data_IF_492625589983
#
_entry.id   IF_492625589983
#
_cell.length_a   1.000
_cell.length_b   1.000
_cell.length_c   1.000
_cell.angle_alpha   90.00
_cell.angle_beta   90.00
_cell.angle_gamma   90.00
#
_symmetry.space_group_name_H-M   'P 1'
#
loop_
_entity.id
_entity.type
_entity.pdbx_description
1 polymer ?
#
# COMPACT_ATOMS: atom_id res chain seq x y z
N UNK A 1 -0.85 -78.46 6.03
CA UNK A 1 -0.02 -76.95 6.96
C UNK A 1 0.21 -76.52 6.21
N UNK A 2 -0.24 -74.89 6.00
CA UNK A 2 0.45 -74.06 5.64
C UNK A 2 0.85 -72.70 5.98
N UNK A 3 2.02 -72.45 6.60
CA UNK A 3 2.61 -71.28 7.43
C UNK A 3 2.52 -70.42 6.29
N UNK A 4 1.94 -68.90 6.73
CA UNK A 4 1.88 -67.83 6.10
C UNK A 4 3.23 -66.94 6.80
N UNK A 5 4.15 -66.48 6.27
CA UNK A 5 5.07 -65.35 6.67
C UNK A 5 4.42 -63.95 6.67
N UNK A 6 4.31 -63.22 7.71
CA UNK A 6 3.78 -61.91 7.82
C UNK A 6 4.91 -61.08 7.56
N UNK A 7 5.15 -60.78 6.47
CA UNK A 7 6.30 -59.44 6.21
C UNK A 7 5.98 -58.34 6.64
N UNK A 8 6.98 -57.51 8.24
CA UNK A 8 6.69 -56.24 8.91
C UNK A 8 7.34 -55.29 7.65
N UNK A 9 6.27 -54.69 7.08
CA UNK A 9 7.00 -52.96 6.44
C UNK A 9 7.16 -52.44 7.51
N UNK A 10 8.67 -51.75 7.91
CA UNK A 10 8.82 -50.64 8.46
C UNK A 10 8.66 -49.42 8.37
N UNK A 11 7.89 -48.68 8.28
CA UNK A 11 7.78 -47.22 7.96
C UNK A 11 8.56 -46.32 8.52
N UNK A 12 9.81 -46.04 7.92
CA UNK A 12 10.63 -44.94 8.89
C UNK A 12 9.85 -43.34 8.39
N UNK A 13 9.24 -42.88 9.14
CA UNK A 13 8.99 -41.37 9.00
C UNK A 13 9.79 -40.79 9.79
N UNK A 14 10.35 -39.40 8.45
CA UNK A 14 11.12 -38.72 8.82
C UNK A 14 10.42 -37.10 9.28
N UNK A 15 10.32 -37.41 10.00
CA UNK A 15 9.85 -35.74 10.41
C UNK A 15 10.94 -34.52 9.81
N UNK A 16 10.17 -33.76 9.25
CA UNK A 16 10.49 -32.55 8.83
C UNK A 16 10.35 -31.78 9.23
N UNK A 17 11.23 -30.92 10.78
CA UNK A 17 11.29 -29.98 11.52
C UNK A 17 11.31 -28.54 10.66
N UNK A 18 10.00 -28.20 10.41
CA UNK A 18 9.78 -27.21 10.17
C UNK A 18 10.14 -26.18 11.29
N UNK A 19 11.63 -25.23 11.44
CA UNK A 19 11.45 -24.10 12.37
C UNK A 19 10.38 -23.13 11.50
N UNK A 20 9.56 -22.45 12.53
CA UNK A 20 8.68 -21.45 12.14
C UNK A 20 10.05 -20.52 12.47
N UNK A 21 10.86 -19.55 11.67
CA UNK A 21 11.15 -18.32 12.01
C UNK A 21 10.00 -17.03 12.52
N UNK A 22 9.41 -17.14 13.72
CA UNK A 22 9.04 -16.19 14.43
C UNK A 22 9.55 -14.96 14.05
N UNK A 23 8.82 -14.23 13.05
CA UNK A 23 9.37 -12.94 13.03
C UNK A 23 9.11 -11.99 14.31
N UNK A 24 10.26 -11.43 14.90
CA UNK A 24 9.70 -10.72 16.13
C UNK A 24 9.11 -9.04 15.43
N UNK A 25 8.31 -8.58 15.78
CA UNK A 25 7.38 -7.79 15.86
C UNK A 25 7.84 -6.80 16.54
N UNK A 26 9.09 -6.09 16.39
CA UNK A 26 9.87 -5.44 17.15
C UNK A 26 10.01 -4.20 17.02
N UNK A 27 8.69 -3.84 17.61
CA UNK A 27 8.38 -2.00 18.46
C UNK A 27 10.12 -1.86 19.15
N UNK A 28 11.07 -1.60 17.87
CA UNK A 28 12.41 -0.87 17.88
C UNK A 28 12.64 0.59 17.66
N UNK A 29 12.60 1.28 18.90
CA UNK A 29 13.17 2.62 18.61
C UNK A 29 14.26 2.98 18.07
N UNK A 30 14.76 2.10 17.26
CA UNK A 30 16.26 2.70 16.91
C UNK A 30 16.29 2.76 15.41
N UNK A 31 17.23 3.65 14.95
CA UNK A 31 17.51 4.83 13.87
C UNK A 31 17.67 3.42 13.05
N UNK A 32 16.78 2.75 12.25
CA UNK A 32 16.64 2.02 11.16
C UNK A 32 16.54 2.82 10.10
N UNK A 33 17.17 3.69 9.73
CA UNK A 33 17.66 5.29 8.10
C UNK A 33 18.46 4.22 8.01
N UNK A 34 19.48 3.31 8.38
CA UNK A 34 20.91 2.84 7.51
C UNK A 34 20.48 1.49 7.23
N UNK A 35 18.94 1.37 7.03
CA UNK A 35 19.24 -0.50 7.23
C UNK A 35 17.98 -0.72 5.66
N UNK A 36 18.18 -2.00 4.94
CA UNK A 36 17.63 -1.85 4.15
C UNK A 36 16.33 -2.56 4.49
N UNK A 37 15.06 -2.27 4.14
CA UNK A 37 13.68 -2.86 4.60
C UNK A 37 13.13 -3.30 3.19
N UNK A 38 12.71 -4.62 3.64
CA UNK A 38 11.51 -5.41 2.12
C UNK A 38 10.51 -5.06 3.25
N UNK A 39 9.66 -4.95 1.93
CA UNK A 39 7.94 -4.87 2.39
C UNK A 39 7.57 -6.07 0.98
N UNK A 40 7.41 -7.27 1.76
CA UNK A 40 7.00 -8.51 0.98
C UNK A 40 5.65 -8.52 0.49
N UNK A 41 5.40 -8.83 -0.81
CA UNK A 41 4.28 -9.63 -1.02
C UNK A 41 3.11 -9.73 0.22
N UNK A 42 3.95 -10.88 0.57
CA UNK A 42 2.70 -11.45 2.33
C UNK A 42 2.87 -10.01 2.85
N UNK A 43 3.77 -9.31 3.11
CA UNK A 43 3.45 -8.17 4.32
C UNK A 43 2.38 -7.17 3.67
N UNK A 44 2.52 -7.02 3.03
CA UNK A 44 1.47 -5.85 1.74
C UNK A 44 -0.20 -6.81 2.15
N UNK A 45 -0.53 -8.12 1.75
CA UNK A 45 -1.13 -8.94 1.46
C UNK A 45 -1.89 -8.47 3.02
N UNK A 46 -1.14 -8.98 4.30
CA UNK A 46 -1.69 -8.87 5.37
C UNK A 46 -1.96 -6.85 6.17
N UNK A 47 -0.91 -5.99 5.62
CA UNK A 47 -1.69 -4.69 5.73
C UNK A 47 -2.94 -4.69 4.89
N UNK A 48 -2.92 -5.30 3.93
CA UNK A 48 -4.58 -4.77 2.97
C UNK A 48 -5.80 -5.63 4.11
N UNK A 49 -5.29 -6.57 4.37
CA UNK A 49 -6.49 -7.29 5.37
C UNK A 49 -6.88 -6.90 6.08
N UNK A 50 -5.64 -5.89 6.95
CA UNK A 50 -6.59 -4.87 7.95
C UNK A 50 -6.87 -3.68 7.94
N UNK A 51 -7.29 -3.40 6.43
CA UNK A 51 -7.92 -2.02 5.58
C UNK A 51 -9.23 -2.15 5.73
N UNK A 52 -9.79 -1.23 6.39
CA UNK A 52 -11.03 -0.96 6.76
C UNK A 52 -11.69 -0.70 4.87
N UNK A 53 -12.66 -1.69 4.36
CA UNK A 53 -13.22 -1.44 2.94
C UNK A 53 -14.62 -1.00 3.01
N UNK A 54 -15.18 -0.17 4.00
CA UNK A 54 -16.24 0.57 4.44
C UNK A 54 -16.23 1.88 3.93
N UNK A 55 -14.71 1.92 4.17
CA UNK A 55 -14.45 3.63 4.17
C UNK A 55 -13.64 3.92 2.80
N UNK A 56 -14.09 5.08 2.11
CA UNK A 56 -13.54 5.92 0.67
C UNK A 56 -11.54 5.66 0.85
N UNK A 57 -10.96 6.19 2.10
CA UNK A 57 -9.55 5.76 1.93
C UNK A 57 -9.31 5.14 3.58
N UNK A 58 -8.95 4.38 3.49
CA UNK A 58 -8.18 3.55 4.77
C UNK A 58 -5.91 3.44 4.52
N UNK A 59 -5.73 3.33 5.16
CA UNK A 59 -4.16 3.37 5.14
C UNK A 59 -3.20 2.74 6.74
N UNK A 60 -2.18 2.17 6.14
CA UNK A 60 -1.84 1.53 7.28
C UNK A 60 -0.26 2.10 6.87
N UNK A 61 0.49 3.18 8.13
CA UNK A 61 2.43 3.79 7.65
C UNK A 61 2.54 2.27 7.86
N UNK A 62 3.67 2.12 6.73
CA UNK A 62 4.81 0.87 7.29
C UNK A 62 6.32 1.60 7.50
N UNK A 63 6.31 2.57 7.25
CA UNK A 63 7.38 3.67 7.44
C UNK A 63 7.05 4.82 7.86
N UNK A 64 7.48 5.61 8.65
CA UNK A 64 7.10 6.85 9.43
C UNK A 64 8.41 7.79 9.28
N UNK A 65 7.64 9.07 8.46
CA UNK A 65 9.37 9.95 8.56
C UNK A 65 9.42 10.30 9.51
N UNK A 66 10.65 10.95 9.74
CA UNK A 66 11.23 11.44 10.82
C UNK A 66 10.74 13.12 11.16
N UNK A 67 10.49 13.29 11.82
CA UNK A 67 10.45 14.78 12.11
C UNK A 67 11.32 15.81 12.06
N UNK A 68 10.89 16.75 10.53
CA UNK A 68 12.02 17.91 9.68
C UNK A 68 12.62 18.07 10.63
N UNK A 69 13.13 18.38 11.99
CA UNK A 69 13.46 19.17 12.97
C UNK A 69 14.73 17.91 13.47
N UNK A 70 14.70 16.48 12.89
CA UNK A 70 15.44 15.86 13.28
C UNK A 70 16.71 15.64 12.67
N UNK A 71 17.81 15.20 12.85
CA UNK A 71 19.14 14.72 11.74
C UNK A 71 18.89 13.47 11.69
N UNK A 72 18.08 12.23 12.29
CA UNK A 72 18.07 11.35 12.44
C UNK A 72 16.36 10.36 11.91
N UNK A 73 16.56 9.54 11.23
CA UNK A 73 15.06 8.53 10.70
C UNK A 73 15.32 9.15 9.19
N UNK A 74 13.71 8.59 9.03
CA UNK A 74 13.68 8.31 7.15
C UNK A 74 12.94 10.04 6.50
N UNK A 75 13.83 10.32 5.65
CA UNK A 75 13.27 11.24 5.00
C UNK A 75 11.52 11.30 4.53
N UNK A 76 11.30 9.34 4.13
CA UNK A 76 10.01 9.81 3.22
C UNK A 76 9.31 8.44 3.93
N UNK A 77 7.81 8.89 4.08
CA UNK A 77 7.15 7.99 4.49
C UNK A 77 6.49 7.01 3.44
N UNK A 78 6.42 5.44 4.01
CA UNK A 78 6.02 4.32 3.02
C UNK A 78 4.84 3.84 4.39
N UNK A 79 3.64 3.58 3.05
CA UNK A 79 2.25 3.31 3.21
C UNK A 79 1.37 2.35 2.49
N UNK A 80 0.35 1.23 2.93
CA UNK A 80 -0.36 0.58 2.03
C UNK A 80 -1.15 1.63 2.48
N UNK A 81 -2.01 1.54 0.94
CA UNK A 81 -3.28 2.35 1.08
C UNK A 81 -4.45 1.35 0.37
N UNK A 82 -5.89 1.37 0.51
CA UNK A 82 -6.90 0.69 0.00
C UNK A 82 -7.69 2.21 -0.37
N UNK A 83 -8.14 2.37 -1.89
CA UNK A 83 -8.86 3.38 -2.28
C UNK A 83 -10.37 3.20 -3.09
N UNK A 84 -11.54 3.38 -2.78
CA UNK A 84 -12.88 3.17 -2.77
C UNK A 84 -13.52 3.96 -3.36
N UNK A 85 -14.52 4.22 -3.87
CA UNK A 85 -15.35 5.22 -4.34
C UNK A 85 -16.29 5.60 -3.25
N UNK A 86 -16.58 7.48 -2.61
CA UNK A 86 -15.67 8.46 -3.66
C UNK A 86 -14.16 9.02 -3.12
N UNK A 87 -13.20 9.35 -3.91
CA UNK A 87 -12.49 10.15 -3.67
C UNK A 87 -12.08 11.86 -4.08
N UNK A 88 -11.96 12.17 -3.20
CA UNK A 88 -11.01 13.58 -3.40
C UNK A 88 -9.91 14.17 -3.77
N UNK A 89 -10.13 14.85 -4.83
CA UNK A 89 -8.65 15.63 -5.39
C UNK A 89 -7.62 16.07 -4.16
N UNK A 90 -6.24 15.34 -4.72
CA UNK A 90 -5.63 15.93 -3.47
C UNK A 90 -4.25 16.94 -4.14
N UNK A 91 -3.92 17.22 -3.66
CA UNK A 91 -2.26 18.12 -3.84
C UNK A 91 -1.45 18.19 -3.06
N UNK A 92 -0.16 17.99 -3.51
CA UNK A 92 0.26 18.24 -2.21
C UNK A 92 1.68 19.01 -2.48
N UNK A 93 1.99 20.76 -1.79
CA UNK A 93 2.89 21.37 -2.24
C UNK A 93 4.57 21.45 -2.10
N UNK A 94 4.49 20.29 -1.34
CA UNK A 94 6.10 19.80 -0.91
C UNK A 94 6.31 18.77 -0.60
N UNK A 95 5.78 17.66 -1.61
CA UNK A 95 6.11 15.99 -1.45
C UNK A 95 5.25 15.96 -2.89
N UNK A 96 6.01 14.62 -3.50
CA UNK A 96 6.21 14.38 -4.59
C UNK A 96 5.77 12.69 -4.09
N UNK A 97 5.06 11.75 -4.68
CA UNK A 97 4.38 11.03 -4.74
C UNK A 97 5.11 9.86 -5.61
N UNK A 98 5.25 8.43 -5.29
CA UNK A 98 5.03 7.14 -5.95
C UNK A 98 4.01 6.33 -5.74
N UNK A 99 2.88 5.91 -6.42
CA UNK A 99 2.27 5.15 -6.68
C UNK A 99 2.27 4.02 -7.06
N UNK A 100 2.53 2.67 -6.25
CA UNK A 100 2.95 1.27 -6.75
C UNK A 100 1.52 0.79 -6.42
N UNK A 101 0.73 0.26 -7.87
CA UNK A 101 -0.29 -0.58 -8.02
C UNK A 101 -0.25 -1.44 -7.38
N UNK A 102 -0.43 -2.22 -6.41
CA UNK A 102 -0.39 -3.32 -5.97
C UNK A 102 -1.66 -4.89 -6.02
N UNK A 103 -2.56 -3.86 -6.07
CA UNK A 103 -4.28 -4.59 -6.61
C UNK A 103 -5.11 -3.82 -7.20
N UNK A 104 -6.09 -4.48 -7.50
CA UNK A 104 -7.46 -4.09 -8.69
C UNK A 104 -6.76 -3.31 -9.87
N UNK A 105 -7.59 -2.43 -10.59
CA UNK A 105 -7.55 -1.40 -11.28
C UNK A 105 -8.50 -0.13 -11.16
N UNK A 106 -8.41 0.51 -12.70
CA UNK A 106 -9.00 2.32 -12.30
C UNK A 106 -8.34 2.69 -13.12
N UNK A 107 -8.75 4.29 -12.98
CA UNK A 107 -8.41 5.09 -13.49
C UNK A 107 -7.74 6.80 -12.44
N UNK A 108 -6.92 6.94 -12.81
CA UNK A 108 -6.07 8.28 -11.95
C UNK A 108 -5.91 9.27 -12.99
N UNK A 109 -6.53 10.46 -12.56
CA UNK A 109 -6.85 11.35 -13.02
C UNK A 109 -5.81 12.97 -12.11
N UNK A 110 -4.43 12.81 -13.19
CA UNK A 110 -3.50 14.32 -12.68
C UNK A 110 -3.82 14.89 -13.55
N UNK A 111 -2.79 16.03 -13.27
CA UNK A 111 -2.98 17.69 -13.38
C UNK A 111 -3.90 18.26 -13.57
N UNK A 112 -4.32 19.49 -14.96
CA UNK A 112 -5.68 19.78 -14.39
C UNK A 112 -5.79 21.26 -13.70
N UNK A 113 -6.55 21.65 -12.83
CA UNK A 113 -7.04 22.34 -12.23
C UNK A 113 -8.23 21.62 -10.89
N UNK A 114 -7.60 21.82 -9.98
CA UNK A 114 -8.81 20.95 -8.52
C UNK A 114 -9.77 22.42 -8.37
N UNK A 115 -11.20 21.92 -8.38
CA UNK A 115 -12.49 22.98 -8.25
C UNK A 115 -13.14 22.16 -6.97
N UNK A 116 -13.82 22.79 -6.22
CA UNK A 116 -14.69 22.60 -5.56
C UNK A 116 -16.06 22.08 -6.16
N UNK A 117 -16.64 21.01 -5.55
CA UNK A 117 -18.39 20.56 -6.09
C UNK A 117 -18.46 20.87 -4.55
N UNK A 118 -19.77 21.99 -5.19
CA UNK A 118 -20.66 22.64 -4.35
C UNK A 118 -22.04 22.21 -4.23
N UNK A 119 -22.93 22.25 -3.56
CA UNK A 119 -24.42 22.07 -3.32
C UNK A 119 -25.02 22.77 -1.91
N UNK A 120 -26.13 22.73 -2.29
CA UNK A 120 -26.94 23.91 -1.74
C UNK A 120 -25.82 25.16 -0.84
N UNK A 121 -24.89 25.44 -1.68
CA UNK A 121 -23.56 26.57 -1.27
C UNK A 121 -22.64 26.05 -0.34
N UNK A 122 -22.28 25.05 -0.40
CA UNK A 122 -22.18 24.24 0.29
C UNK A 122 -20.81 23.04 -0.19
N UNK A 123 -19.26 23.51 0.20
CA UNK A 123 -18.55 22.53 -0.55
C UNK A 123 -18.59 21.11 0.01
N UNK A 124 -19.04 19.93 -0.84
CA UNK A 124 -19.00 18.76 -0.49
C UNK A 124 -18.21 17.90 -0.99
N UNK A 125 -17.02 18.62 -1.69
CA UNK A 125 -15.94 17.31 -2.58
C UNK A 125 -15.26 18.24 -3.28
N UNK A 126 -14.10 17.71 -3.92
CA UNK A 126 -13.52 18.23 -4.59
C UNK A 126 -12.97 17.45 -6.24
N UNK A 127 -12.68 17.99 -7.43
CA UNK A 127 -12.50 17.04 -8.29
C UNK A 127 -11.58 17.77 -9.81
N UNK A 128 -10.72 17.07 -10.07
CA UNK A 128 -9.93 17.75 -11.25
C UNK A 128 -10.97 18.22 -12.51
N UNK A 129 -10.34 19.09 -12.87
CA UNK A 129 -10.98 19.65 -14.70
C UNK A 129 -10.04 19.70 -15.29
N UNK A 130 -9.88 18.93 -16.47
CA UNK A 130 -8.91 19.38 -17.75
C UNK A 130 -7.94 18.55 -17.09
N UNK A 131 -7.54 17.44 -16.48
CA UNK A 131 -6.67 16.38 -16.05
C UNK A 131 -6.41 15.61 -17.55
N UNK A 132 -5.49 15.06 -16.70
CA UNK A 132 -4.88 13.59 -17.91
C UNK A 132 -5.36 12.31 -17.19
N UNK A 133 -6.30 11.12 -17.90
CA UNK A 133 -6.42 9.87 -17.30
C UNK A 133 -5.91 9.08 -17.81
N UNK A 134 -4.84 8.35 -16.80
CA UNK A 134 -4.52 7.36 -16.61
C UNK A 134 -4.97 6.18 -16.21
N UNK A 135 -5.34 4.99 -17.06
CA UNK A 135 -5.82 3.45 -16.64
C UNK A 135 -4.74 2.66 -16.07
N UNK A 136 -4.80 2.70 -14.63
CA UNK A 136 -3.88 1.73 -14.23
C UNK A 136 -4.24 0.18 -14.09
N UNK A 137 -3.41 -0.60 -13.30
CA UNK A 137 -3.78 -1.97 -12.92
C UNK A 137 -2.56 -2.72 -12.08
N UNK A 138 -2.89 -3.88 -11.07
CA UNK A 138 -1.82 -3.83 -10.59
C UNK A 138 -0.23 -4.62 -11.72
N UNK A 139 0.60 -3.67 -10.92
CA UNK A 139 2.10 -3.46 -11.46
C UNK A 139 2.44 -2.32 -11.69
N UNK A 140 1.73 -1.52 -12.04
CA UNK A 140 1.60 0.21 -12.68
C UNK A 140 2.45 0.68 -11.44
N UNK A 141 3.39 1.83 -12.11
CA UNK A 141 3.65 2.71 -11.08
C UNK A 141 3.53 4.18 -11.55
N UNK A 142 2.87 4.99 -10.90
CA UNK A 142 2.25 6.11 -11.39
C UNK A 142 3.20 7.07 -10.51
N UNK A 143 4.12 8.27 -11.08
CA UNK A 143 4.58 9.01 -10.39
C UNK A 143 4.31 10.56 -10.00
N UNK A 144 3.82 11.21 -8.99
CA UNK A 144 3.08 12.17 -9.22
C UNK A 144 3.98 13.46 -8.42
N UNK A 145 4.73 14.41 -9.23
CA UNK A 145 5.75 15.32 -8.61
C UNK A 145 4.56 16.44 -7.51
N UNK A 146 5.83 16.73 -6.33
CA UNK A 146 5.02 18.18 -5.99
C UNK A 146 4.06 19.01 -6.74
N UNK A 147 3.08 19.88 -6.12
CA UNK A 147 2.25 20.80 -6.74
C UNK A 147 1.04 19.59 -7.66
N UNK A 148 1.18 18.37 -8.25
CA UNK A 148 0.59 17.99 -9.29
C UNK A 148 -0.69 18.10 -8.92
N UNK A 149 -1.98 18.06 -8.98
CA UNK A 149 -3.68 17.52 -8.68
C UNK A 149 -2.94 16.00 -9.59
N UNK A 150 -4.16 15.39 -8.24
CA UNK A 150 -3.83 13.99 -8.51
C UNK A 150 -5.69 13.78 -7.84
N UNK A 151 -6.30 12.56 -8.39
CA UNK A 151 -7.62 11.83 -7.86
C UNK A 151 -7.85 10.33 -8.97
N UNK A 152 -7.74 9.51 -8.09
CA UNK A 152 -8.49 8.47 -8.43
C UNK A 152 -9.56 8.63 -8.50
N UNK A 153 -9.99 8.31 -10.22
CA UNK A 153 -11.77 8.90 -10.65
C UNK A 153 -12.66 7.11 -10.82
N UNK A 154 -11.60 6.40 -11.21
CA UNK A 154 -12.52 5.01 -11.43
C UNK A 154 -11.68 3.59 -11.03
N UNK A 155 -12.81 3.07 -10.50
CA UNK A 155 -12.56 1.52 -9.58
C UNK A 155 -12.98 0.16 -10.06
N UNK A 156 -12.13 -0.75 -9.80
CA UNK A 156 -12.23 -2.45 -9.83
C UNK A 156 -11.75 -3.44 -8.86
N UNK A 157 -12.64 -3.49 -8.19
CA UNK A 157 -13.65 -2.81 -7.32
C UNK A 157 -12.83 -1.85 -6.22
N UNK A 158 -12.10 -1.86 -6.15
CA UNK A 158 -10.93 -0.84 -5.67
C UNK A 158 -9.66 -0.76 -5.64
N UNK A 159 -8.69 0.17 -5.18
CA UNK A 159 -7.40 0.22 -6.16
C UNK A 159 -6.36 -0.25 -4.81
N UNK A 160 -5.55 -1.22 -4.58
CA UNK A 160 -4.44 -1.37 -3.38
C UNK A 160 -3.03 -0.62 -3.73
N UNK A 161 -2.44 0.41 -3.22
CA UNK A 161 -1.80 1.19 -3.72
C UNK A 161 -0.55 0.95 -2.15
N UNK A 162 0.56 0.97 -3.21
CA UNK A 162 1.89 1.16 -2.05
C UNK A 162 2.32 2.42 -2.02
N UNK A 163 2.25 3.46 -1.26
CA UNK A 163 2.45 5.00 -1.61
C UNK A 163 3.74 5.01 -1.14
N UNK A 164 4.82 6.27 -1.88
CA UNK A 164 6.25 6.52 -0.95
C UNK A 164 5.44 7.96 -1.12
N UNK A 165 5.78 8.73 -0.05
CA UNK A 165 5.79 10.26 0.10
C UNK A 165 7.13 10.51 0.06
N UNK A 166 7.75 11.59 -0.56
CA UNK A 166 8.88 12.25 -0.96
C UNK A 166 8.70 13.29 -0.56
N UNK A 167 9.33 14.06 0.24
CA UNK A 167 9.28 15.43 0.82
C UNK A 167 10.69 15.45 -0.06
N UNK A 168 10.28 17.47 -0.12
CA UNK A 168 11.70 18.13 -0.92
C UNK A 168 12.30 19.01 -0.04
#
# INVERSE_FOLDING_TARGET
MRMIAITATFFLLFAVSASSQQGESAGNTTDDSTRAFLLSAADIAAHAAELDASVAYANTTVLERADPASTTGLAYRLAVDRRTPPQRAAQHAAEAELWAIVGGSGAITTDGRIVNIVEDGQTVGRRIEGGTVHRVSKGDFLVIPEGVPHQVTEFDPSLLIVTFEIPR
#
